data_IF_778726507314
#
_entry.id   IF_778726507314
#
_cell.length_a   1.000
_cell.length_b   1.000
_cell.length_c   1.000
_cell.angle_alpha   90.00
_cell.angle_beta   90.00
_cell.angle_gamma   90.00
#
_symmetry.space_group_name_H-M   'P 1'
#
loop_
_entity.id
_entity.type
_entity.pdbx_description
1 polymer ?
#
# COMPACT_ATOMS: atom_id res chain seq x y z
N UNK A 1 -19.09 -8.96 36.13
CA UNK A 1 -18.84 -9.72 34.75
C UNK A 1 -17.69 -8.03 34.43
N UNK A 2 -16.37 -8.27 34.25
CA UNK A 2 -15.57 -7.59 33.44
C UNK A 2 -15.88 -7.63 32.13
N UNK A 3 -16.69 -5.88 31.60
CA UNK A 3 -16.66 -6.14 30.10
C UNK A 3 -15.05 -5.95 29.15
N UNK A 4 -14.70 -6.97 28.72
CA UNK A 4 -14.03 -7.08 27.86
C UNK A 4 -14.51 -5.85 26.93
N UNK A 5 -13.44 -4.56 26.60
CA UNK A 5 -13.39 -3.38 26.33
C UNK A 5 -12.55 -4.03 25.12
N UNK A 6 -12.71 -5.31 24.21
CA UNK A 6 -12.38 -6.10 23.06
C UNK A 6 -12.20 -4.15 21.68
N UNK A 7 -10.92 -3.40 22.14
CA UNK A 7 -10.94 -2.63 21.13
C UNK A 7 -10.55 -3.35 19.90
N UNK A 8 -11.89 -2.73 18.75
CA UNK A 8 -11.66 -3.81 17.74
C UNK A 8 -10.69 -3.19 16.98
N UNK A 9 -9.87 -3.90 16.67
CA UNK A 9 -8.27 -3.50 15.64
C UNK A 9 -8.85 -2.60 14.80
N UNK A 10 -8.74 -1.32 14.50
CA UNK A 10 -8.84 -0.45 12.87
C UNK A 10 -7.84 -1.46 12.38
N UNK A 11 -6.98 -2.56 12.25
CA UNK A 11 -6.26 -2.85 11.27
C UNK A 11 -7.02 -3.66 10.40
N UNK A 12 -6.63 -3.35 9.26
CA UNK A 12 -7.03 -4.38 7.94
C UNK A 12 -6.24 -6.04 8.38
N UNK A 13 -6.43 -6.90 7.91
CA UNK A 13 -5.77 -8.18 8.04
C UNK A 13 -5.39 -8.21 6.48
N UNK A 14 -4.21 -8.99 6.32
CA UNK A 14 -3.24 -8.61 5.17
C UNK A 14 -4.01 -9.15 4.31
N UNK A 15 -5.19 -10.14 4.01
CA UNK A 15 -5.70 -10.62 2.92
C UNK A 15 -6.74 -9.05 2.34
N UNK A 16 -7.40 -8.50 3.36
CA UNK A 16 -8.03 -7.53 3.25
C UNK A 16 -7.04 -6.75 2.71
N UNK A 17 -6.08 -6.55 2.87
CA UNK A 17 -5.07 -5.14 2.36
C UNK A 17 -4.78 -5.38 1.00
N UNK A 18 -4.48 -7.11 0.54
CA UNK A 18 -3.92 -7.38 -0.62
C UNK A 18 -5.17 -6.56 -1.68
N UNK A 19 -6.47 -7.30 -1.28
CA UNK A 19 -7.83 -7.44 -2.22
C UNK A 19 -7.74 -5.73 -2.46
N UNK A 20 -8.00 -5.02 -1.30
CA UNK A 20 -8.25 -3.43 -1.53
C UNK A 20 -7.02 -2.99 -2.13
N UNK A 21 -5.82 -3.44 -1.87
CA UNK A 21 -4.65 -3.27 -3.40
C UNK A 21 -5.02 -3.55 -4.66
N UNK A 22 -5.56 -4.57 -4.88
CA UNK A 22 -5.87 -5.06 -5.93
C UNK A 22 -6.85 -3.99 -6.49
N UNK A 23 -7.83 -3.87 -5.93
CA UNK A 23 -8.96 -2.90 -6.37
C UNK A 23 -8.29 -1.34 -6.83
N UNK A 24 -7.69 -0.86 -5.99
CA UNK A 24 -6.42 1.01 -6.16
C UNK A 24 -5.61 0.21 -7.67
N UNK A 25 -4.97 -0.57 -7.63
CA UNK A 25 -4.22 -0.89 -8.48
C UNK A 25 -5.10 -0.69 -10.38
N UNK A 26 -6.46 -1.50 -10.18
CA UNK A 26 -7.30 -1.58 -11.08
C UNK A 26 -7.88 -0.17 -11.36
N UNK A 27 -7.72 0.56 -10.43
CA UNK A 27 -8.78 2.42 -10.45
C UNK A 27 -7.25 3.28 -10.81
N UNK A 28 -6.33 2.94 -10.59
CA UNK A 28 -4.63 3.26 -10.47
C UNK A 28 -4.53 3.70 -12.25
N UNK A 29 -5.50 2.46 -13.00
CA UNK A 29 -4.72 2.08 -14.29
C UNK A 29 -6.13 2.28 -15.09
N UNK A 30 -7.15 2.93 -14.56
CA UNK A 30 -8.63 3.39 -15.00
C UNK A 30 -9.59 2.47 -15.59
N UNK A 31 -9.14 1.07 -15.03
CA UNK A 31 -9.67 -0.26 -15.65
C UNK A 31 -11.38 -0.53 -14.67
N UNK A 32 -11.84 0.10 -13.96
CA UNK A 32 -12.71 0.12 -13.02
C UNK A 32 -13.21 1.78 -12.82
N UNK A 33 -14.09 2.33 -12.75
CA UNK A 33 -14.88 3.41 -12.30
C UNK A 33 -14.60 3.65 -10.96
N UNK A 34 -14.95 4.83 -10.15
CA UNK A 34 -15.04 5.10 -8.83
C UNK A 34 -15.80 4.35 -8.16
N UNK A 35 -17.14 4.74 -8.93
CA UNK A 35 -18.06 3.89 -7.98
C UNK A 35 -18.06 2.21 -7.92
N UNK A 36 -17.60 1.47 -8.95
CA UNK A 36 -17.27 0.46 -8.64
C UNK A 36 -16.22 0.22 -7.48
N UNK A 37 -14.99 0.70 -7.54
CA UNK A 37 -13.92 0.50 -6.80
C UNK A 37 -14.31 0.21 -4.98
N UNK A 38 -15.74 1.78 -4.97
CA UNK A 38 -15.97 1.86 -3.41
C UNK A 38 -16.91 0.86 -2.97
N UNK A 39 -18.36 -0.06 -4.54
CA UNK A 39 -18.39 -1.09 -4.37
C UNK A 39 -17.89 -2.61 -3.30
N UNK A 40 -16.86 -2.46 -4.70
CA UNK A 40 -16.13 -4.03 -4.02
C UNK A 40 -15.28 -3.68 -2.95
N UNK A 41 -14.70 -2.45 -2.36
CA UNK A 41 -13.93 -2.26 -1.43
C UNK A 41 -14.84 -2.19 -0.03
N UNK A 42 -15.86 -1.50 -0.28
CA UNK A 42 -17.02 -2.19 0.93
C UNK A 42 -17.52 -3.57 1.35
N UNK A 43 -17.21 -4.36 -0.04
CA UNK A 43 -17.55 -5.70 0.36
C UNK A 43 -16.46 -6.54 0.68
N UNK A 44 -15.71 -6.10 1.23
CA UNK A 44 -14.00 -6.73 1.88
C UNK A 44 -14.37 -6.00 3.54
N UNK A 45 -13.94 -4.48 3.19
CA UNK A 45 -14.43 -3.71 4.51
C UNK A 45 -15.47 -2.80 4.62
N UNK A 46 -16.07 -3.12 5.28
CA UNK A 46 -17.56 -2.01 5.30
C UNK A 46 -17.35 -0.85 5.58
N UNK A 47 -16.44 -0.34 6.79
CA UNK A 47 -16.03 0.82 7.33
C UNK A 47 -14.52 1.24 6.92
N UNK A 48 -14.49 1.11 5.35
CA UNK A 48 -13.22 1.26 4.62
C UNK A 48 -13.84 2.99 4.61
N UNK A 49 -12.66 3.85 4.05
CA UNK A 49 -12.74 5.57 4.10
C UNK A 49 -13.29 5.48 2.44
N UNK A 50 -13.97 5.14 2.06
CA UNK A 50 -14.23 5.17 0.77
C UNK A 50 -14.19 6.46 -0.25
N UNK A 51 -13.97 7.53 0.49
CA UNK A 51 -13.83 9.06 0.24
C UNK A 51 -12.31 9.12 -0.13
N UNK A 52 -11.36 8.43 0.64
CA UNK A 52 -10.42 8.36 -0.03
C UNK A 52 -9.85 7.70 -1.42
N UNK A 53 -10.36 7.06 -1.82
CA UNK A 53 -10.39 5.76 -2.96
C UNK A 53 -9.56 6.78 -3.89
N UNK A 54 -9.64 7.71 -4.51
CA UNK A 54 -9.04 9.02 -5.82
C UNK A 54 -8.18 9.78 -5.46
N UNK A 55 -7.46 9.88 -3.83
CA UNK A 55 -6.39 10.45 -3.40
C UNK A 55 -5.51 9.47 -3.48
N UNK A 56 -6.03 8.00 -2.78
CA UNK A 56 -5.21 6.67 -2.99
C UNK A 56 -4.64 6.11 -4.17
N UNK A 57 -6.13 6.43 -5.55
CA UNK A 57 -5.63 5.77 -6.97
C UNK A 57 -4.67 6.56 -7.59
N UNK A 58 -4.41 8.50 -7.26
CA UNK A 58 -3.60 9.29 -8.10
C UNK A 58 -2.45 8.71 -7.15
N UNK A 59 -2.01 8.34 -5.79
CA UNK A 59 -0.74 7.85 -4.99
C UNK A 59 -0.31 6.63 -5.72
N UNK A 60 -1.06 5.93 -5.70
CA UNK A 60 -1.14 4.61 -6.32
C UNK A 60 -0.59 4.50 -8.46
N UNK A 61 -1.08 5.52 -8.64
CA UNK A 61 -0.58 5.64 -10.51
C UNK A 61 1.21 6.01 -10.29
N UNK A 62 1.23 6.97 -9.50
CA UNK A 62 2.80 7.18 -9.01
C UNK A 62 3.44 6.36 -8.88
N UNK A 63 3.47 5.52 -8.09
CA UNK A 63 4.05 4.36 -7.31
C UNK A 63 3.93 3.68 -8.42
N UNK A 64 3.12 3.06 -9.17
CA UNK A 64 3.58 2.55 -10.03
C UNK A 64 4.05 2.56 -11.78
N UNK A 65 4.71 4.11 -11.50
CA UNK A 65 5.39 4.76 -12.59
C UNK A 65 6.72 5.13 -11.85
N UNK A 66 6.73 4.22 -10.47
CA UNK A 66 7.98 4.39 -9.71
C UNK A 66 8.29 6.02 -8.64
N UNK A 67 7.90 6.67 -8.98
CA UNK A 67 7.51 7.70 -8.22
C UNK A 67 7.46 7.65 -6.71
N UNK A 68 8.38 7.74 -5.91
CA UNK A 68 7.88 7.51 -4.27
C UNK A 68 7.50 8.87 -3.82
N UNK A 69 7.00 9.01 -2.46
CA UNK A 69 6.29 9.91 -1.83
C UNK A 69 6.71 9.93 0.06
N UNK A 70 6.96 11.18 0.32
CA UNK A 70 7.22 11.26 2.00
C UNK A 70 5.71 11.30 2.46
N UNK A 71 4.79 12.50 1.75
CA UNK A 71 3.70 12.50 2.60
C UNK A 71 3.09 11.67 1.61
N UNK A 72 1.52 10.61 2.99
CA UNK A 72 0.79 9.45 2.63
C UNK A 72 1.44 8.49 2.18
N UNK A 73 2.66 8.27 2.38
CA UNK A 73 3.86 7.26 2.05
C UNK A 73 3.12 6.08 2.69
N UNK A 74 3.28 4.74 1.67
CA UNK A 74 2.60 3.52 2.60
C UNK A 74 3.48 3.01 3.48
N UNK A 75 2.53 2.49 5.06
CA UNK A 75 2.74 1.64 5.97
C UNK A 75 3.54 0.95 5.22
N UNK A 76 4.82 0.42 5.84
CA UNK A 76 5.48 -0.92 5.70
C UNK A 76 4.52 -2.13 5.62
N UNK A 77 3.54 -2.59 6.07
CA UNK A 77 2.49 -3.49 5.46
C UNK A 77 1.95 -3.83 4.62
N UNK A 78 1.75 -2.62 4.01
CA UNK A 78 1.05 -2.13 2.64
C UNK A 78 2.15 -2.65 1.59
N UNK A 79 3.31 -1.34 1.56
CA UNK A 79 4.30 -1.76 1.19
C UNK A 79 4.48 -3.37 0.47
N UNK A 80 4.52 -3.87 1.87
CA UNK A 80 4.65 -5.76 1.35
C UNK A 80 3.57 -6.59 1.00
N UNK A 81 2.52 -6.05 1.23
CA UNK A 81 1.61 -6.68 0.50
C UNK A 81 1.24 -6.19 -1.10
N UNK A 82 1.53 -5.05 -1.07
CA UNK A 82 1.93 -4.69 -2.67
C UNK A 82 2.74 -5.36 -3.49
N UNK A 83 3.89 -5.56 -2.63
CA UNK A 83 5.16 -6.04 -3.50
C UNK A 83 5.10 -8.01 -3.24
N UNK A 84 3.93 -7.98 -2.55
CA UNK A 84 3.84 -9.54 -2.83
C UNK A 84 2.52 -9.56 -4.09
N UNK A 85 1.48 -9.06 -4.37
CA UNK A 85 0.41 -9.32 -5.25
C UNK A 85 0.72 -8.90 -6.99
N UNK A 86 2.37 -7.87 -7.03
CA UNK A 86 2.62 -7.64 -8.22
C UNK A 86 4.05 -8.01 -8.57
N UNK A 87 4.28 -8.59 -9.88
CA UNK A 87 5.50 -8.47 -10.70
C UNK A 87 5.65 -8.28 -11.87
N UNK A 88 7.13 -8.72 -12.48
CA UNK A 88 7.64 -8.02 -13.30
C UNK A 88 7.71 -6.44 -13.12
N UNK A 89 7.64 -5.79 -14.35
CA UNK A 89 8.24 -4.92 -14.18
C UNK A 89 6.86 -3.40 -13.37
N UNK A 90 5.97 -3.81 -13.51
CA UNK A 90 4.99 -3.23 -12.06
C UNK A 90 5.81 -3.00 -11.22
N UNK A 91 6.15 -4.32 -10.35
CA UNK A 91 6.78 -4.74 -9.18
C UNK A 91 7.87 -4.30 -9.10
N UNK A 92 8.99 -3.93 -9.89
CA UNK A 92 10.08 -3.26 -10.35
C UNK A 92 9.88 -1.41 -9.80
N UNK A 93 8.84 -0.93 -10.38
CA UNK A 93 8.41 0.23 -10.16
C UNK A 93 7.92 0.59 -9.08
N UNK A 94 7.05 0.10 -8.59
CA UNK A 94 6.58 -0.20 -7.28
C UNK A 94 7.54 -0.54 -6.10
N UNK A 95 8.81 -1.09 -6.31
CA UNK A 95 10.07 -1.31 -5.07
C UNK A 95 11.16 -0.09 -5.27
N UNK A 96 11.31 0.59 -6.84
CA UNK A 96 12.10 1.61 -6.88
C UNK A 96 11.34 2.87 -6.10
N UNK A 97 9.70 3.21 -6.15
CA UNK A 97 8.95 4.08 -5.81
C UNK A 97 9.03 4.18 -4.15
N UNK A 98 8.98 2.73 -3.59
CA UNK A 98 9.54 2.77 -2.10
C UNK A 98 11.08 2.52 -1.99
N UNK A 99 11.25 2.65 -2.49
CA UNK A 99 13.24 3.14 -2.18
C UNK A 99 13.10 4.48 -2.25
N UNK A 100 12.80 5.43 -3.06
CA UNK A 100 12.40 6.64 -3.48
C UNK A 100 11.74 7.22 -1.94
N UNK A 101 10.77 6.84 -1.16
CA UNK A 101 10.20 6.48 -0.22
C UNK A 101 10.47 6.41 1.09
N UNK A 102 11.85 5.59 0.75
CA UNK A 102 12.67 5.14 2.38
C UNK A 102 13.90 6.08 2.14
N UNK A 103 14.38 6.91 1.15
CA UNK A 103 15.24 8.08 0.89
C UNK A 103 14.68 9.32 1.23
N UNK A 104 13.87 9.83 1.13
CA UNK A 104 12.84 11.17 1.40
C UNK A 104 12.43 10.91 3.25
N UNK A 105 11.95 9.63 3.44
CA UNK A 105 12.17 9.99 5.45
C UNK A 105 13.79 9.99 5.58
N UNK A 106 14.42 9.52 5.22
CA UNK A 106 16.19 9.95 5.95
C UNK A 106 16.29 11.12 5.51
N UNK A 107 16.10 11.94 4.66
CA UNK A 107 15.95 13.30 3.92
C UNK A 107 15.30 13.99 5.11
N UNK A 108 14.12 14.05 5.44
CA UNK A 108 12.97 14.76 6.09
C UNK A 108 13.25 14.13 7.75
N UNK A 109 13.61 13.10 8.12
CA UNK A 109 13.26 12.66 9.81
C UNK A 109 14.88 12.61 10.20
N UNK A 110 15.83 12.63 9.21
CA UNK A 110 17.02 11.91 9.77
C UNK A 110 17.36 10.80 9.93
N UNK A 111 16.39 10.06 9.66
CA UNK A 111 16.71 8.44 10.18
C UNK A 111 15.52 7.69 9.02
N UNK A 112 16.25 6.19 8.68
CA UNK A 112 15.17 5.14 7.92
C UNK A 112 13.78 4.74 8.67
N UNK A 113 12.87 4.31 7.76
CA UNK A 113 11.67 3.63 8.40
C UNK A 113 12.29 2.22 8.38
N UNK A 114 12.62 1.64 9.54
CA UNK A 114 13.01 0.58 10.07
C UNK A 114 12.06 -0.57 9.49
N UNK A 115 10.59 -0.75 9.49
CA UNK A 115 10.09 -1.35 9.32
C UNK A 115 10.01 -1.47 7.67
N UNK A 116 9.98 -0.19 6.70
CA UNK A 116 9.91 -0.29 5.77
C UNK A 116 11.10 -0.43 5.06
N UNK A 117 12.34 -0.49 5.82
CA UNK A 117 13.77 -0.99 5.26
C UNK A 117 13.82 -2.82 5.28
N UNK A 118 13.41 -3.35 6.39
CA UNK A 118 13.32 -4.89 6.06
C UNK A 118 12.05 -5.30 5.22
N UNK A 119 10.91 -4.51 4.49
CA UNK A 119 10.32 -4.68 3.70
C UNK A 119 11.23 -4.88 2.28
N UNK A 120 11.89 -3.73 2.35
CA UNK A 120 12.78 -3.70 0.91
C UNK A 120 14.19 -4.22 0.64
N UNK A 121 15.20 -4.68 1.97
CA UNK A 121 15.63 -5.83 2.37
C UNK A 121 15.11 -7.20 1.73
N UNK A 122 14.43 -7.71 2.17
CA UNK A 122 13.50 -8.39 1.71
C UNK A 122 12.68 -9.08 0.15
N UNK A 123 12.59 -7.81 -0.09
CA UNK A 123 12.35 -7.94 -1.74
C UNK A 123 13.26 -7.69 -2.32
N UNK A 124 14.35 -7.39 -2.20
CA UNK A 124 15.34 -7.28 -2.78
C UNK A 124 16.45 -8.59 -3.08
N UNK A 125 16.41 -9.08 -1.78
CA UNK A 125 16.63 -10.80 -2.06
C UNK A 125 16.38 -11.48 -2.93
N UNK A 126 14.89 -11.19 -2.96
CA UNK A 126 13.53 -12.13 -3.69
C UNK A 126 13.87 -11.60 -5.64
N UNK A 127 14.75 -10.25 -5.00
CA UNK A 127 15.14 -9.96 -7.14
C UNK A 127 16.08 -11.03 -7.35
N UNK A 128 17.39 -11.63 -6.86
CA UNK A 128 18.60 -12.66 -7.48
C UNK A 128 18.60 -14.11 -7.29
N UNK A 129 17.17 -14.17 -7.24
CA UNK A 129 17.07 -15.56 -7.47
C UNK A 129 15.98 -16.05 -8.66
#
# INVERSE_FOLDING_TARGET
>A
MQKVNSRKSNRYTNDQIKEILKIRIELAKELISCEIAERETLKIVPTYPVYNLISDAKRMQKTLSGVGQYYLSYPANWAQALLEITNGEERAQIFKALKEQQRLYLEKDGKNNKKLEKVLQAAEQNLTE
#
